data_IF_190594260102
#
_entry.id   IF_190594260102
#
_cell.length_a   1.000
_cell.length_b   1.000
_cell.length_c   1.000
_cell.angle_alpha   90.00
_cell.angle_beta   90.00
_cell.angle_gamma   90.00
#
_symmetry.space_group_name_H-M   'P 1'
#
loop_
_entity.id
_entity.type
_entity.pdbx_description
1 polymer ?
#
# COMPACT_ATOMS: atom_id res chain seq x y z
N UNK A 1 12.48 27.57 -16.62
CA UNK A 1 12.36 25.97 -16.92
C UNK A 1 11.36 25.96 -17.20
N UNK A 2 10.56 24.96 -18.57
CA UNK A 2 9.32 24.61 -18.95
C UNK A 2 8.13 24.61 -18.34
N UNK A 3 7.21 24.48 -17.86
CA UNK A 3 6.30 24.24 -17.39
C UNK A 3 4.91 23.24 -17.86
N UNK A 4 4.77 22.09 -17.60
CA UNK A 4 3.60 21.56 -18.46
C UNK A 4 2.08 21.56 -17.54
N UNK A 5 0.98 22.12 -18.49
CA UNK A 5 -0.34 22.16 -17.91
C UNK A 5 -0.51 20.74 -18.15
N UNK A 6 -1.05 19.82 -17.30
CA UNK A 6 -2.02 18.66 -17.18
C UNK A 6 -2.96 18.74 -16.64
N UNK A 7 -4.25 18.48 -17.37
CA UNK A 7 -5.28 17.92 -16.91
C UNK A 7 -5.71 16.97 -16.48
N UNK A 8 -6.03 16.92 -14.81
CA UNK A 8 -6.54 15.21 -14.25
C UNK A 8 -7.84 15.48 -14.01
N UNK A 9 -8.90 13.87 -14.86
CA UNK A 9 -9.97 13.95 -14.35
C UNK A 9 -9.88 12.78 -13.33
N UNK A 10 -10.77 12.62 -12.46
CA UNK A 10 -11.28 11.91 -11.81
C UNK A 10 -12.68 10.80 -12.05
N UNK A 11 -12.55 9.50 -12.19
CA UNK A 11 -13.33 9.06 -12.88
C UNK A 11 -14.49 9.32 -14.18
N UNK A 12 -15.28 8.96 -14.43
CA UNK A 12 -16.39 9.37 -15.85
C UNK A 12 -16.64 10.61 -16.00
N UNK A 13 -16.84 11.18 -14.93
CA UNK A 13 -17.33 12.87 -14.35
C UNK A 13 -16.58 13.76 -14.68
N UNK A 14 -16.88 14.82 -15.89
CA UNK A 14 -15.99 15.66 -16.38
C UNK A 14 -16.25 16.90 -15.14
N UNK A 15 -16.36 17.20 -14.48
CA UNK A 15 -16.41 18.17 -13.30
C UNK A 15 -15.54 17.24 -12.19
N UNK A 16 -15.36 16.21 -12.01
CA UNK A 16 -14.24 15.79 -10.88
C UNK A 16 -12.58 16.31 -11.96
N UNK A 17 -12.76 17.66 -12.29
CA UNK A 17 -11.31 17.33 -12.98
C UNK A 17 -10.56 18.92 -12.38
N UNK A 18 -8.95 18.62 -12.82
CA UNK A 18 -8.09 19.89 -12.08
C UNK A 18 -7.42 19.95 -12.97
N UNK A 19 -6.66 20.87 -13.03
CA UNK A 19 -5.12 20.89 -13.55
C UNK A 19 -4.04 21.51 -12.60
N UNK A 20 -3.03 20.32 -13.04
CA UNK A 20 -1.59 20.51 -11.99
C UNK A 20 -0.29 20.96 -13.31
N UNK A 21 0.70 21.77 -12.90
CA UNK A 21 1.42 22.17 -13.41
C UNK A 21 2.86 21.35 -13.18
N UNK A 22 3.56 20.54 -13.70
CA UNK A 22 4.78 19.99 -13.32
C UNK A 22 5.73 20.35 -14.33
N UNK A 23 7.00 20.01 -14.40
CA UNK A 23 8.43 20.24 -14.69
C UNK A 23 8.52 19.17 -15.26
N UNK A 24 9.54 19.07 -16.23
CA UNK A 24 10.07 17.98 -16.47
C UNK A 24 10.86 16.99 -15.32
N UNK A 25 11.37 18.12 -14.47
CA UNK A 25 11.90 16.84 -13.39
C UNK A 25 10.93 16.38 -12.26
N UNK A 26 10.13 16.91 -12.65
CA UNK A 26 9.07 16.15 -11.65
C UNK A 26 8.40 14.79 -11.90
N UNK A 27 8.83 14.86 -13.57
CA UNK A 27 8.38 13.24 -14.09
C UNK A 27 10.13 12.54 -13.76
N UNK A 28 10.88 12.90 -14.05
CA UNK A 28 12.07 12.27 -13.41
C UNK A 28 12.23 11.94 -12.15
N UNK A 29 11.76 12.62 -11.23
CA UNK A 29 11.33 11.81 -9.63
C UNK A 29 10.19 10.87 -10.01
N UNK A 30 8.99 11.36 -10.52
CA UNK A 30 8.42 9.91 -10.48
C UNK A 30 8.74 8.69 -10.86
N UNK A 31 9.76 8.88 -12.05
CA UNK A 31 10.30 7.53 -12.91
C UNK A 31 11.10 7.36 -11.74
N UNK A 32 11.82 8.28 -11.26
CA UNK A 32 12.81 7.50 -10.25
C UNK A 32 12.00 6.27 -9.21
N UNK A 33 10.83 6.43 -8.83
CA UNK A 33 10.18 5.86 -8.12
C UNK A 33 9.71 4.53 -8.36
N UNK A 34 10.10 4.73 -9.86
CA UNK A 34 9.49 3.49 -10.56
C UNK A 34 10.56 1.85 -10.83
N UNK A 35 11.65 2.32 -9.84
CA UNK A 35 13.01 1.81 -10.76
C UNK A 35 12.79 0.55 -10.11
N UNK A 36 11.98 0.64 -9.15
CA UNK A 36 11.76 -1.10 -8.49
C UNK A 36 11.16 -1.80 -8.75
N UNK A 37 10.15 -1.13 -10.33
CA UNK A 37 9.48 -2.18 -10.62
C UNK A 37 9.74 -3.05 -11.83
N UNK A 38 11.16 -3.37 -12.28
CA UNK A 38 11.51 -3.68 -13.20
C UNK A 38 10.72 -3.20 -14.84
N UNK A 39 10.06 -2.38 -14.51
CA UNK A 39 9.90 -1.76 -16.20
C UNK A 39 10.78 -0.83 -16.87
N UNK A 40 10.52 -1.16 -17.99
CA UNK A 40 11.48 0.16 -19.08
C UNK A 40 10.08 1.00 -19.00
N UNK A 41 9.98 1.90 -18.76
CA UNK A 41 9.25 3.10 -18.99
C UNK A 41 10.01 4.02 -19.75
N UNK A 42 9.24 4.78 -21.18
CA UNK A 42 10.03 5.24 -22.17
C UNK A 42 10.17 7.05 -21.58
N UNK A 43 10.82 7.30 -20.34
CA UNK A 43 10.77 9.09 -20.44
C UNK A 43 11.58 9.58 -21.14
N UNK A 44 11.13 10.81 -21.92
CA UNK A 44 11.79 11.60 -22.74
C UNK A 44 13.21 11.63 -22.68
N UNK A 45 13.97 11.67 -23.12
CA UNK A 45 15.33 12.82 -22.69
C UNK A 45 15.62 13.67 -21.83
N UNK A 46 16.80 13.74 -21.31
CA UNK A 46 17.65 15.52 -20.80
C UNK A 46 17.57 16.01 -21.82
N UNK A 47 17.55 17.21 -22.37
CA UNK A 47 17.77 17.95 -22.94
C UNK A 47 18.93 19.48 -22.14
N UNK A 48 20.48 19.26 -22.04
CA UNK A 48 20.52 20.45 -21.88
C UNK A 48 20.95 21.70 -22.65
N UNK A 49 20.93 22.00 -24.17
CA UNK A 49 21.20 22.93 -24.94
C UNK A 49 19.94 23.13 -26.03
N UNK A 50 19.60 24.07 -26.13
CA UNK A 50 17.88 24.00 -27.10
C UNK A 50 16.78 23.63 -26.12
N UNK A 51 16.93 23.43 -24.85
CA UNK A 51 15.62 22.73 -24.12
C UNK A 51 14.30 23.85 -23.71
N UNK A 52 14.40 25.20 -24.31
CA UNK A 52 13.34 26.21 -24.59
C UNK A 52 12.63 26.25 -25.90
N UNK A 53 12.86 25.49 -26.84
CA UNK A 53 13.12 25.19 -28.21
C UNK A 53 11.31 24.86 -28.07
N UNK A 54 10.52 25.75 -29.10
CA UNK A 54 8.72 25.41 -29.62
C UNK A 54 8.90 24.03 -30.06
N UNK A 55 9.70 23.38 -30.83
CA UNK A 55 9.66 22.37 -31.52
C UNK A 55 9.84 20.94 -30.42
N UNK A 56 11.19 21.27 -29.92
CA UNK A 56 11.42 20.23 -29.07
C UNK A 56 10.54 20.39 -27.94
N UNK A 57 9.85 21.49 -27.50
CA UNK A 57 8.98 21.54 -26.05
C UNK A 57 7.37 20.51 -26.25
N UNK A 58 7.08 20.90 -27.61
CA UNK A 58 5.96 20.28 -28.43
C UNK A 58 6.02 18.68 -28.37
N UNK A 59 7.10 18.59 -29.00
CA UNK A 59 7.42 16.84 -29.24
C UNK A 59 7.68 16.11 -28.02
N UNK A 60 8.62 16.86 -26.33
CA UNK A 60 8.44 16.41 -25.68
C UNK A 60 7.35 16.09 -24.51
N UNK A 61 6.20 17.34 -24.72
CA UNK A 61 4.86 17.29 -24.55
C UNK A 61 4.21 15.88 -25.05
N UNK A 62 4.41 15.75 -26.25
CA UNK A 62 3.50 14.45 -26.67
C UNK A 62 4.63 13.31 -25.75
N UNK A 63 5.72 13.00 -26.04
CA UNK A 63 6.40 11.95 -25.49
C UNK A 63 5.80 11.80 -23.39
N UNK A 64 5.78 13.01 -23.03
CA UNK A 64 5.25 13.33 -22.00
C UNK A 64 3.52 12.44 -21.47
N UNK A 65 3.38 12.86 -22.82
CA UNK A 65 1.62 12.41 -22.68
C UNK A 65 1.81 10.93 -22.66
N UNK A 66 2.23 10.06 -23.61
CA UNK A 66 2.68 8.53 -23.68
C UNK A 66 3.26 7.94 -22.71
N UNK A 67 4.13 8.57 -21.96
CA UNK A 67 4.77 8.28 -20.70
C UNK A 67 3.79 8.12 -19.58
N UNK A 68 2.99 9.21 -19.55
CA UNK A 68 1.77 9.12 -18.53
C UNK A 68 1.02 7.39 -18.93
N UNK A 69 0.41 7.76 -19.98
CA UNK A 69 -0.65 7.05 -20.76
C UNK A 69 -0.05 5.97 -20.10
N UNK A 70 1.02 5.12 -20.60
CA UNK A 70 1.68 3.71 -20.07
C UNK A 70 1.72 3.97 -18.82
N UNK A 71 1.71 4.84 -17.47
CA UNK A 71 2.13 4.81 -16.04
C UNK A 71 0.99 4.28 -15.50
N UNK A 72 -0.35 4.79 -16.59
CA UNK A 72 -1.47 4.80 -16.16
C UNK A 72 -2.54 3.39 -16.56
N UNK A 73 -1.77 3.01 -17.49
CA UNK A 73 -2.27 1.89 -17.79
C UNK A 73 -2.18 0.46 -16.95
N UNK A 74 -1.06 0.43 -16.41
CA UNK A 74 -0.45 -0.33 -15.07
C UNK A 74 -0.94 -0.20 -13.83
N UNK A 75 -2.07 -1.15 -13.32
CA UNK A 75 -2.73 -0.64 -11.96
C UNK A 75 -2.10 -0.53 -11.04
N UNK A 76 -0.62 -1.25 -10.82
CA UNK A 76 -0.37 -1.24 -9.69
C UNK A 76 0.53 -0.16 -9.54
N UNK A 77 1.26 0.63 -10.53
CA UNK A 77 1.81 1.99 -10.92
C UNK A 77 0.34 2.91 -9.94
N UNK A 78 -0.37 3.03 -11.25
CA UNK A 78 -1.31 4.20 -11.40
C UNK A 78 -2.08 3.86 -9.49
N UNK A 79 -2.12 3.07 -8.80
CA UNK A 79 -2.77 2.98 -7.74
C UNK A 79 -1.52 3.42 -6.67
N UNK A 80 0.19 3.34 -7.08
CA UNK A 80 0.87 4.04 -5.94
C UNK A 80 0.76 5.71 -5.19
N UNK A 81 1.61 5.61 -4.75
CA UNK A 81 1.31 6.70 -3.48
C UNK A 81 1.82 7.63 -4.69
N UNK A 82 3.15 7.29 -5.41
CA UNK A 82 3.83 8.45 -5.98
C UNK A 82 3.04 9.37 -7.34
N UNK A 83 2.14 7.81 -7.81
CA UNK A 83 1.30 8.70 -8.79
C UNK A 83 0.46 9.47 -8.42
N UNK A 84 -0.15 9.22 -7.05
CA UNK A 84 -0.95 9.64 -6.70
C UNK A 84 -0.83 11.14 -6.10
N UNK A 85 0.46 11.27 -5.71
CA UNK A 85 0.80 12.78 -5.28
C UNK A 85 1.02 13.20 -6.89
N UNK A 86 1.76 12.77 -7.24
CA UNK A 86 1.86 13.17 -9.08
C UNK A 86 0.42 13.84 -9.48
N UNK A 87 -0.62 13.57 -9.32
CA UNK A 87 -1.47 13.83 -10.12
C UNK A 87 -2.36 14.45 -9.56
N UNK A 88 -2.36 14.24 -8.16
CA UNK A 88 -3.20 15.35 -7.09
C UNK A 88 -2.46 15.50 -5.62
N UNK A 89 -1.19 16.12 -5.83
CA UNK A 89 -0.67 16.91 -4.56
C UNK A 89 -1.47 17.41 -3.70
N UNK A 90 -2.46 18.33 -3.81
CA UNK A 90 -3.01 18.67 -2.85
C UNK A 90 -3.52 17.23 -1.39
N UNK A 91 -4.07 16.23 -1.97
CA UNK A 91 -4.91 15.54 -1.13
C UNK A 91 -3.73 13.88 -0.67
N UNK A 92 -2.30 14.13 -1.55
CA UNK A 92 -1.55 13.06 -1.11
C UNK A 92 -0.10 13.94 -0.72
N UNK A 93 0.04 15.16 -0.70
CA UNK A 93 1.24 15.22 0.22
C UNK A 93 1.32 15.46 1.36
N UNK A 94 0.70 14.68 2.63
CA UNK A 94 0.78 14.46 3.95
C UNK A 94 1.95 13.49 3.36
N UNK A 95 2.83 13.23 4.83
CA UNK A 95 3.73 12.69 5.18
C UNK A 95 3.32 11.43 5.93
N UNK A 96 2.07 10.29 5.51
CA UNK A 96 1.09 9.39 5.71
C UNK A 96 2.22 8.53 6.91
N UNK A 97 3.51 7.92 5.63
CA UNK A 97 4.38 7.42 7.04
C UNK A 97 4.95 7.51 8.39
N UNK A 98 5.37 9.37 8.35
CA UNK A 98 6.11 9.48 9.07
C UNK A 98 5.08 9.51 10.46
N UNK A 99 3.61 9.77 9.99
CA UNK A 99 2.18 10.06 11.35
C UNK A 99 2.10 8.74 11.44
N UNK A 100 2.07 7.80 10.61
CA UNK A 100 1.84 6.35 11.30
C UNK A 100 2.62 6.60 12.60
N UNK A 101 3.98 6.26 12.06
CA UNK A 101 5.04 6.11 12.82
C UNK A 101 5.32 6.50 14.37
N UNK A 102 4.44 8.04 14.12
CA UNK A 102 4.07 8.98 14.83
C UNK A 102 3.37 8.04 16.09
N UNK A 103 2.03 8.02 15.69
CA UNK A 103 0.90 7.17 16.04
C UNK A 103 1.20 6.10 17.17
N UNK A 104 2.04 5.08 15.78
CA UNK A 104 2.65 3.66 16.28
C UNK A 104 3.26 3.61 17.83
N UNK A 105 4.15 4.60 17.22
CA UNK A 105 5.53 4.55 18.77
C UNK A 105 4.38 4.94 19.99
N UNK A 106 3.92 6.63 19.85
CA UNK A 106 3.06 6.75 21.19
C UNK A 106 2.27 5.52 21.62
N UNK A 107 1.31 5.17 20.79
CA UNK A 107 0.42 3.71 20.90
C UNK A 107 1.24 2.51 21.92
N UNK A 108 2.17 2.38 21.34
CA UNK A 108 3.20 1.30 21.95
C UNK A 108 3.94 1.55 23.43
N UNK A 109 4.08 3.08 23.60
CA UNK A 109 4.82 3.97 24.77
C UNK A 109 4.23 3.23 25.89
N UNK A 110 2.47 3.51 25.62
CA UNK A 110 1.55 2.88 26.90
C UNK A 110 1.68 1.77 27.14
N UNK A 111 2.11 0.37 25.75
CA UNK A 111 2.23 -1.15 26.29
C UNK A 111 2.95 -1.36 26.51
N UNK A 112 4.03 -1.74 27.89
CA UNK A 112 5.39 -1.84 28.45
C UNK A 112 6.06 -2.68 27.54
N UNK A 113 5.04 -3.54 27.04
CA UNK A 113 5.81 -5.03 26.32
C UNK A 113 6.36 -4.90 25.00
N UNK A 114 5.77 -3.79 24.19
CA UNK A 114 5.89 -4.04 22.43
C UNK A 114 6.95 -2.52 22.41
N UNK A 115 7.72 -2.49 21.47
CA UNK A 115 8.95 -1.60 20.57
C UNK A 115 8.64 -1.45 19.08
N UNK A 116 8.69 -0.43 18.54
CA UNK A 116 8.58 -0.67 17.01
C UNK A 116 10.29 -0.76 16.74
N UNK A 117 10.58 -2.03 16.10
CA UNK A 117 11.93 -2.07 15.62
C UNK A 117 12.49 -1.18 14.38
N UNK A 118 11.84 -0.88 12.87
CA UNK A 118 11.63 -0.58 12.01
C UNK A 118 10.80 -0.93 11.05
N UNK A 119 9.86 0.60 10.47
CA UNK A 119 9.40 0.39 9.16
C UNK A 119 9.44 -0.56 8.07
N UNK A 120 8.17 -1.40 8.09
CA UNK A 120 8.60 -1.87 6.63
C UNK A 120 7.94 -1.12 5.43
N UNK A 121 8.24 -0.79 4.83
CA UNK A 121 8.08 0.06 3.86
C UNK A 121 7.12 -0.53 2.55
N UNK A 122 5.75 -0.19 2.32
CA UNK A 122 5.08 -0.79 0.50
C UNK A 122 5.39 -2.05 0.57
N UNK A 123 4.63 -2.77 2.19
CA UNK A 123 4.66 -3.76 1.59
C UNK A 123 4.01 -4.73 1.12
N UNK A 124 2.50 -3.93 1.10
CA UNK A 124 1.22 -3.91 0.20
C UNK A 124 0.90 -2.84 -0.63
N UNK A 125 -0.33 -2.58 -1.28
CA UNK A 125 -0.75 -2.02 -2.29
C UNK A 125 -1.38 -0.77 -1.55
N UNK A 126 -2.01 -1.06 -0.12
CA UNK A 126 -2.88 0.02 0.41
C UNK A 126 -2.31 1.12 0.70
N UNK A 127 -2.48 2.43 0.33
CA UNK A 127 -1.81 3.54 0.62
C UNK A 127 -1.85 4.56 2.19
N UNK A 128 -2.56 3.53 2.80
CA UNK A 128 -3.19 4.19 4.29
C UNK A 128 -2.81 3.37 5.00
N UNK A 129 -2.24 2.15 4.71
CA UNK A 129 -1.95 0.92 5.73
C UNK A 129 -0.51 0.80 5.59
N UNK A 130 0.48 1.18 7.28
CA UNK A 130 1.63 1.15 7.07
C UNK A 130 1.81 -0.21 7.96
N UNK A 131 2.68 -0.21 7.94
CA UNK A 131 3.81 -2.06 8.39
C UNK A 131 5.14 -1.61 8.88
N UNK A 132 5.12 -1.88 10.20
CA UNK A 132 6.06 -1.86 10.94
C UNK A 132 6.61 -3.00 11.96
N UNK A 133 8.18 -3.65 11.55
CA UNK A 133 8.03 -4.82 12.79
C UNK A 133 8.75 -4.30 13.93
N UNK A 134 7.58 -4.73 15.06
CA UNK A 134 7.89 -5.20 16.31
C UNK A 134 8.38 -6.26 17.10
N UNK A 135 8.78 -5.86 18.19
CA UNK A 135 9.22 -7.05 18.92
C UNK A 135 8.48 -6.83 20.53
N UNK A 136 8.33 -8.70 20.88
CA UNK A 136 7.52 -8.43 22.39
C UNK A 136 9.29 -8.13 23.60
N UNK A 137 9.28 -7.30 24.37
CA UNK A 137 10.44 -6.97 25.53
C UNK A 137 10.23 -8.26 25.82
N UNK A 138 9.39 -8.91 26.08
CA UNK A 138 9.40 -10.02 27.16
C UNK A 138 9.88 -11.12 26.09
N UNK A 139 9.80 -11.46 25.02
CA UNK A 139 9.80 -12.79 23.96
C UNK A 139 10.85 -11.92 22.39
N UNK A 140 11.64 -11.50 23.44
CA UNK A 140 12.47 -10.81 21.90
C UNK A 140 12.71 -11.44 20.53
N UNK A 141 12.64 -12.37 20.58
CA UNK A 141 13.23 -13.83 19.20
C UNK A 141 11.50 -13.59 18.68
N UNK A 142 10.71 -12.69 18.86
CA UNK A 142 9.25 -12.84 18.24
C UNK A 142 9.62 -11.77 17.31
N UNK A 143 9.82 -12.21 16.19
CA UNK A 143 9.47 -10.87 14.85
C UNK A 143 7.71 -10.70 15.00
N UNK A 144 7.69 -9.67 14.97
CA UNK A 144 5.62 -9.35 14.70
C UNK A 144 5.79 -8.18 13.98
N UNK A 145 4.71 -8.46 13.02
CA UNK A 145 4.40 -7.51 11.60
C UNK A 145 3.18 -6.52 12.38
N UNK A 146 3.69 -5.55 12.92
CA UNK A 146 2.17 -4.57 13.17
C UNK A 146 1.53 -3.81 11.47
N UNK A 147 0.41 -3.84 11.47
CA UNK A 147 -0.41 -3.19 10.67
C UNK A 147 -1.52 -1.64 11.07
N UNK A 148 -1.19 -0.61 10.97
CA UNK A 148 -1.78 0.79 10.83
C UNK A 148 -2.32 1.30 10.02
N UNK A 149 -3.53 1.50 10.21
CA UNK A 149 -4.38 2.15 9.52
C UNK A 149 -4.80 3.65 9.83
N UNK A 150 -5.14 4.66 9.29
CA UNK A 150 -5.57 5.86 10.03
C UNK A 150 -7.45 5.56 9.43
N UNK A 151 -8.24 6.24 10.60
CA UNK A 151 -9.70 6.35 10.08
C UNK A 151 -9.85 7.53 9.06
N UNK A 152 -10.91 6.62 7.84
CA UNK A 152 -11.48 7.75 6.68
C UNK A 152 -12.23 8.46 7.14
N UNK A 153 -12.63 9.36 5.78
CA UNK A 153 -13.72 10.76 6.04
C UNK A 153 -14.95 9.63 6.64
N UNK A 154 -15.29 8.48 6.77
CA UNK A 154 -16.40 7.60 6.53
C UNK A 154 -16.37 7.56 8.14
N UNK A 155 -15.35 7.47 9.08
CA UNK A 155 -15.90 7.30 9.93
C UNK A 155 -16.74 7.87 10.90
N UNK A 156 -17.27 7.33 11.12
CA UNK A 156 -18.74 7.47 12.25
C UNK A 156 -18.89 6.92 13.76
N UNK A 157 -18.33 5.79 13.76
CA UNK A 157 -18.22 5.36 15.33
C UNK A 157 -17.65 6.05 16.02
N UNK A 158 -18.28 5.69 17.48
CA UNK A 158 -17.48 7.05 18.22
C UNK A 158 -16.44 5.84 19.22
N UNK A 159 -15.12 6.00 19.82
CA UNK A 159 -14.41 5.68 20.35
C UNK A 159 -14.79 4.23 21.01
N UNK A 160 -15.46 4.53 22.15
CA UNK A 160 -16.10 3.89 22.95
C UNK A 160 -16.87 2.02 21.96
N UNK A 161 -17.52 2.53 21.17
CA UNK A 161 -18.02 1.67 20.14
C UNK A 161 -16.73 0.89 19.55
N UNK A 162 -15.39 1.69 18.90
CA UNK A 162 -14.76 0.96 18.47
C UNK A 162 -14.27 0.83 19.03
N UNK A 163 -13.39 0.60 20.33
CA UNK A 163 -12.80 -0.09 21.42
C UNK A 163 -13.80 -1.61 21.59
N UNK A 164 -14.84 -1.50 21.47
CA UNK A 164 -15.36 -2.78 21.65
C UNK A 164 -15.23 -3.72 20.73
N UNK A 165 -15.62 -2.78 19.64
CA UNK A 165 -15.42 -4.06 18.35
C UNK A 165 -14.12 -3.97 17.95
N UNK A 166 -12.87 -3.70 18.54
CA UNK A 166 -11.63 -3.85 18.59
C UNK A 166 -11.47 -4.86 19.48
N UNK A 167 -12.11 -5.31 20.53
CA UNK A 167 -11.90 -6.44 21.85
C UNK A 167 -12.94 -7.38 20.63
N UNK A 168 -13.89 -7.58 20.31
CA UNK A 168 -14.79 -8.19 19.68
C UNK A 168 -13.77 -8.89 18.77
N UNK A 169 -13.44 -8.37 17.78
CA UNK A 169 -11.97 -8.85 17.03
C UNK A 169 -11.28 -9.81 17.29
N UNK A 170 -10.73 -9.05 18.64
CA UNK A 170 -9.74 -9.89 19.48
C UNK A 170 -9.75 -10.81 19.72
N UNK A 171 -11.01 -11.51 20.16
CA UNK A 171 -11.32 -12.63 20.58
C UNK A 171 -11.45 -13.64 19.55
N UNK A 172 -11.60 -12.99 18.45
CA UNK A 172 -11.68 -14.42 17.85
C UNK A 172 -10.77 -15.61 17.25
N UNK A 173 -11.29 -16.61 17.14
CA UNK A 173 -10.08 -17.99 17.27
C UNK A 173 -10.54 -18.79 16.45
N UNK A 174 -9.83 -19.12 15.45
CA UNK A 174 -9.78 -20.24 13.84
C UNK A 174 -8.93 -20.93 13.61
N UNK A 175 -8.96 -21.87 13.50
CA UNK A 175 -7.26 -22.69 12.60
C UNK A 175 -6.64 -22.03 11.54
N UNK A 176 -7.35 -21.62 10.53
CA UNK A 176 -7.15 -21.14 9.30
C UNK A 176 -7.01 -19.14 9.60
N UNK A 177 -7.36 -18.66 10.83
CA UNK A 177 -7.42 -17.10 10.92
C UNK A 177 -6.07 -16.91 11.81
N UNK A 178 -5.37 -16.27 11.23
CA UNK A 178 -4.23 -15.73 12.16
C UNK A 178 -4.38 -15.16 13.36
N UNK A 179 -3.80 -15.83 14.86
CA UNK A 179 -3.89 -14.71 15.74
C UNK A 179 -3.81 -13.65 16.46
N UNK A 180 -4.36 -12.78 16.74
CA UNK A 180 -3.51 -11.67 16.81
C UNK A 180 -3.19 -11.39 18.42
N UNK A 181 -1.79 -11.09 18.54
CA UNK A 181 -1.27 -10.67 19.76
C UNK A 181 -1.20 -9.55 20.33
N UNK A 182 -1.92 -8.41 19.81
CA UNK A 182 -2.14 -7.27 20.11
C UNK A 182 -3.05 -6.18 19.08
N UNK A 183 -3.44 -5.59 19.75
CA UNK A 183 -4.52 -4.41 18.88
C UNK A 183 -5.21 -3.75 20.11
N UNK A 184 -5.03 -2.51 19.43
CA UNK A 184 -5.38 -0.93 19.94
C UNK A 184 -5.97 -0.03 18.40
N UNK A 185 -6.93 1.25 19.34
CA UNK A 185 -7.42 2.30 18.14
C UNK A 185 -7.79 3.03 18.89
N UNK A 186 -7.72 4.16 18.25
CA UNK A 186 -7.36 5.76 18.92
C UNK A 186 -8.45 6.21 18.33
N UNK A 187 -8.50 7.46 18.27
CA UNK A 187 -9.67 8.63 17.90
C UNK A 187 -8.80 8.80 16.42
N UNK A 188 -7.49 8.80 16.23
CA UNK A 188 -6.93 8.98 14.62
C UNK A 188 -6.87 7.57 14.01
N UNK A 189 -6.44 6.44 14.55
CA UNK A 189 -6.43 5.21 13.51
C UNK A 189 -6.74 4.21 14.40
N UNK A 190 -6.07 3.07 14.15
CA UNK A 190 -5.82 1.95 14.75
C UNK A 190 -4.76 0.63 13.88
N UNK A 191 -4.61 -0.15 14.98
CA UNK A 191 -3.87 -1.14 14.54
C UNK A 191 -3.52 -2.32 15.23
N UNK A 192 -3.28 -3.53 14.62
CA UNK A 192 -3.59 -4.85 14.72
C UNK A 192 -1.84 -5.64 14.41
N UNK A 193 -1.27 -6.23 15.74
CA UNK A 193 0.27 -6.71 15.58
C UNK A 193 -0.21 -8.87 15.65
N UNK A 194 0.61 -9.05 14.68
CA UNK A 194 0.66 -10.69 14.58
C UNK A 194 2.08 -11.00 14.50
N UNK A 195 1.74 -11.87 14.41
CA UNK A 195 3.04 -12.92 14.33
C UNK A 195 3.66 -12.75 13.06
N UNK A 196 4.93 -12.18 12.49
CA UNK A 196 5.44 -12.31 10.98
C UNK A 196 5.50 -14.06 10.51
N UNK A 197 3.96 -13.82 9.58
CA UNK A 197 4.48 -15.25 8.78
C UNK A 197 5.64 -14.94 7.56
N UNK A 198 7.39 -15.81 7.50
CA UNK A 198 7.77 -15.55 6.76
C UNK A 198 8.16 -16.25 5.47
N UNK A 199 6.88 -16.87 5.32
CA UNK A 199 6.91 -18.00 3.97
C UNK A 199 5.95 -16.56 3.18
N UNK A 200 5.27 -15.22 3.90
CA UNK A 200 4.28 -14.54 2.81
C UNK A 200 2.89 -15.04 2.48
N UNK A 201 2.39 -14.22 1.81
CA UNK A 201 0.97 -14.30 0.96
C UNK A 201 1.28 -15.67 -0.18
N UNK A 202 -0.08 -15.60 -0.13
CA UNK A 202 -0.26 -17.10 -1.76
C UNK A 202 0.33 -16.33 -2.69
N UNK A 203 -0.03 -14.94 -2.86
CA UNK A 203 0.77 -14.10 -4.00
C UNK A 203 2.44 -14.39 -4.00
N UNK A 204 3.15 -14.20 -2.69
CA UNK A 204 4.02 -14.17 -2.71
C UNK A 204 4.46 -15.22 -3.11
N UNK A 205 4.18 -16.61 -2.62
CA UNK A 205 4.36 -17.67 -3.50
C UNK A 205 3.73 -17.91 -4.54
N UNK A 206 3.10 -17.48 -4.82
CA UNK A 206 2.53 -17.76 -6.59
C UNK A 206 3.85 -17.06 -7.64
N UNK A 207 4.35 -15.43 -6.83
CA UNK A 207 5.17 -14.79 -7.65
C UNK A 207 6.32 -15.31 -7.54
N UNK A 208 6.95 -16.19 -6.55
CA UNK A 208 8.22 -16.69 -5.76
C UNK A 208 8.99 -15.27 -5.06
N UNK A 209 7.95 -14.39 -4.47
CA UNK A 209 8.37 -13.22 -4.18
C UNK A 209 8.96 -13.35 -2.68
N UNK A 210 9.97 -12.59 -2.63
CA UNK A 210 10.50 -12.38 -0.74
C UNK A 210 9.51 -11.41 -0.07
N UNK A 211 8.57 -12.26 0.90
CA UNK A 211 7.73 -11.25 1.75
C UNK A 211 7.62 -9.68 1.90
N UNK A 212 8.79 -9.64 2.58
CA UNK A 212 9.40 -8.06 2.97
C UNK A 212 9.16 -7.10 2.36
N UNK A 213 10.17 -7.65 0.42
CA UNK A 213 10.22 -6.26 -0.05
C UNK A 213 8.57 -5.73 -0.77
N UNK A 214 9.00 -4.71 -1.31
CA UNK A 214 8.28 -3.42 -1.59
C UNK A 214 6.93 -4.24 -2.31
N UNK A 215 6.12 -3.65 -2.46
CA UNK A 215 4.73 -4.50 -3.29
C UNK A 215 5.02 -4.06 -4.99
N UNK A 216 5.56 -3.00 -5.45
CA UNK A 216 5.56 -2.57 -6.85
C UNK A 216 7.25 -3.66 -6.94
N UNK A 217 7.82 -3.89 -6.37
CA UNK A 217 8.96 -5.01 -6.85
C UNK A 217 8.37 -6.41 -6.76
N UNK A 218 7.76 -6.80 -6.06
CA UNK A 218 7.03 -7.97 -6.27
C UNK A 218 6.26 -8.20 -7.04
N UNK A 219 5.16 -7.61 -7.88
CA UNK A 219 4.13 -7.45 -8.76
C UNK A 219 3.91 -6.77 -9.96
N UNK A 220 4.94 -5.96 -9.66
CA UNK A 220 4.52 -5.40 -11.34
C UNK A 220 4.95 -5.53 -12.35
N UNK A 221 6.11 -6.42 -11.97
CA UNK A 221 7.09 -7.04 -13.28
C UNK A 221 7.23 -8.67 -12.87
N UNK A 222 6.95 -9.50 -12.51
CA UNK A 222 6.79 -11.13 -11.62
C UNK A 222 8.11 -11.74 -12.87
N UNK A 223 9.23 -11.84 -12.64
CA UNK A 223 10.47 -12.35 -13.19
C UNK A 223 9.56 -14.05 -13.64
N UNK A 224 8.91 -14.84 -12.68
CA UNK A 224 8.54 -16.03 -12.84
C UNK A 224 6.95 -15.63 -11.53
N UNK A 225 5.98 -16.69 -12.63
CA UNK A 225 4.81 -16.95 -11.91
C UNK A 225 5.01 -18.74 -12.01
N UNK A 226 4.92 -19.16 -10.29
CA UNK A 226 4.64 -20.63 -10.34
C UNK A 226 3.07 -20.88 -10.21
N UNK A 227 2.60 -21.67 -10.69
CA UNK A 227 1.40 -22.26 -10.70
C UNK A 227 1.18 -23.18 -9.60
N UNK A 228 0.38 -23.08 -8.43
CA UNK A 228 -0.22 -23.72 -7.06
C UNK A 228 -0.23 -25.67 -7.60
N UNK A 229 0.11 -26.39 -7.59
CA UNK A 229 0.34 -27.61 -7.24
C UNK A 229 -1.43 -28.08 -7.11
N UNK A 230 -1.96 -28.57 -7.87
CA UNK A 230 -3.63 -28.66 -7.65
C UNK A 230 -4.12 -29.48 -6.13
N UNK A 231 -3.21 -29.96 -5.72
CA UNK A 231 -3.66 -30.26 -3.94
C UNK A 231 -3.66 -29.02 -3.27
N UNK A 232 -2.60 -28.49 -3.27
CA UNK A 232 -2.58 -27.16 -2.64
C UNK A 232 -3.83 -25.83 -2.68
N UNK A 233 -4.25 -26.01 -4.27
CA UNK A 233 -5.61 -25.05 -4.30
C UNK A 233 -6.37 -25.59 -3.92
N UNK A 234 -6.68 -26.98 -3.73
CA UNK A 234 -7.75 -27.82 -3.12
C UNK A 234 -7.84 -27.16 -1.35
N UNK A 235 -6.71 -27.49 -0.84
CA UNK A 235 -6.02 -27.18 0.37
C UNK A 235 -6.33 -25.79 0.77
N UNK A 236 -5.94 -24.88 -0.13
CA UNK A 236 -5.83 -23.67 0.56
C UNK A 236 -7.54 -23.45 0.46
N UNK A 237 -8.23 -23.65 -0.59
CA UNK A 237 -9.20 -23.32 -0.95
C UNK A 237 -10.24 -23.47 0.14
N UNK A 238 -9.81 -24.61 0.86
CA UNK A 238 -10.95 -25.75 1.68
C UNK A 238 -10.67 -24.51 3.14
N UNK A 239 -9.04 -24.36 3.58
CA UNK A 239 -8.93 -23.38 4.75
C UNK A 239 -9.47 -21.63 4.59
N UNK A 240 -9.14 -21.37 3.53
CA UNK A 240 -10.21 -19.81 2.84
C UNK A 240 -11.85 -20.38 3.39
N UNK A 241 -12.52 -20.84 2.54
CA UNK A 241 -13.70 -21.17 3.17
C UNK A 241 -14.08 -21.16 4.28
N UNK A 242 -13.75 -22.26 4.68
CA UNK A 242 -13.74 -22.17 6.20
C UNK A 242 -13.65 -20.80 7.34
N UNK A 243 -12.61 -19.96 7.10
CA UNK A 243 -12.75 -19.26 7.60
C UNK A 243 -13.38 -18.02 7.55
N UNK A 244 -13.68 -18.18 5.95
CA UNK A 244 -15.15 -16.83 5.82
C UNK A 244 -16.35 -17.39 6.26
N UNK A 245 -16.35 -18.75 6.19
CA UNK A 245 -18.05 -19.49 6.55
C UNK A 245 -17.87 -19.03 8.13
N UNK A 246 -16.84 -19.08 8.90
CA UNK A 246 -16.54 -18.47 10.32
C UNK A 246 -16.95 -16.78 10.50
N UNK A 247 -16.89 -16.17 9.60
CA UNK A 247 -16.80 -14.96 9.57
C UNK A 247 -17.85 -14.69 9.57
N UNK A 248 -18.58 -15.29 8.26
CA UNK A 248 -20.12 -14.94 7.97
C UNK A 248 -21.11 -15.18 9.25
N UNK A 249 -20.79 -16.26 10.04
CA UNK A 249 -21.69 -16.71 10.96
C UNK A 249 -21.30 -15.72 12.18
N UNK A 250 -20.34 -15.11 12.46
CA UNK A 250 -19.91 -13.78 13.68
C UNK A 250 -20.64 -12.50 12.95
N UNK A 251 -21.29 -12.83 11.51
CA UNK A 251 -21.70 -11.30 11.32
C UNK A 251 -20.50 -10.34 10.81
N UNK A 252 -19.19 -10.59 10.70
CA UNK A 252 -18.06 -9.89 10.36
C UNK A 252 -18.28 -10.07 8.48
N UNK A 253 -17.78 -8.98 8.17
CA UNK A 253 -17.77 -8.70 6.54
C UNK A 253 -16.48 -8.82 6.31
N UNK A 254 -16.11 -9.79 4.90
CA UNK A 254 -14.92 -9.74 4.44
C UNK A 254 -14.61 -9.76 3.23
N UNK A 255 -14.62 -8.16 2.50
CA UNK A 255 -15.54 -7.93 1.00
C UNK A 255 -13.41 -8.02 0.67
N UNK A 256 -12.36 -7.83 1.61
CA UNK A 256 -11.51 -7.67 1.05
C UNK A 256 -9.82 -8.61 1.45
N UNK A 257 -10.28 -9.90 2.06
CA UNK A 257 -9.55 -10.95 2.45
C UNK A 257 -8.90 -11.77 1.26
N UNK A 258 -9.40 -12.00 0.52
CA UNK A 258 -9.05 -12.39 -0.98
C UNK A 258 -8.10 -12.12 -1.86
N UNK A 259 -6.63 -11.32 -2.09
CA UNK A 259 -5.53 -11.15 -2.86
C UNK A 259 -4.29 -11.36 -1.94
#
# INVERSE_FOLDING_TARGET
MHEYVIRVQRGPLPEKSWHIYKRYNDFVTLHNAFQTSGLSLPLPPKKLLGNMDREFIAERRVALQNYLNIVLMNPILASSLSVKRFLDPDNYSTPFHELALQHVSMALRSEANYEVVKPIPEIGWRLRKHYFLVKNRVNPQDELLLAWVEHGPDKYMDEKELQASFKTIGSLRHPYIQSIEFLSCNEVGGFVTRGLNNAGSLRDLICSAKPKLQFMKKYTNPKQCKPLPVSDVALFGHQILEALMFLHEKGLPFGEYIV
#
